data_IF_808517335663
#
_entry.id   IF_808517335663
#
_cell.length_a   1.000
_cell.length_b   1.000
_cell.length_c   1.000
_cell.angle_alpha   90.00
_cell.angle_beta   90.00
_cell.angle_gamma   90.00
#
_symmetry.space_group_name_H-M   'P 1'
#
loop_
_entity.id
_entity.type
_entity.pdbx_description
1 polymer ?
#
# COMPACT_ATOMS: atom_id res chain seq x y z
N UNK A 1 -7.46 -10.84 -5.89
CA UNK A 1 -7.14 -9.92 -3.99
C UNK A 1 -5.62 -10.84 -3.42
N UNK A 2 -4.40 -9.82 -3.10
CA UNK A 2 -3.78 -10.45 -2.32
C UNK A 2 -3.88 -9.85 -0.83
N UNK A 3 -3.43 -10.70 0.08
CA UNK A 3 -3.58 -10.51 1.71
C UNK A 3 -2.29 -10.42 1.93
N UNK A 4 -1.37 -9.59 2.76
CA UNK A 4 -0.28 -10.04 3.29
C UNK A 4 -0.06 -8.96 4.55
N UNK A 5 0.58 -9.10 5.50
CA UNK A 5 0.98 -8.92 6.73
C UNK A 5 2.12 -8.46 6.71
N UNK A 6 2.18 -6.83 7.78
CA UNK A 6 3.11 -6.19 7.40
C UNK A 6 3.36 -6.02 9.07
N UNK A 7 4.43 -6.03 9.84
CA UNK A 7 4.73 -4.91 11.05
C UNK A 7 5.35 -4.21 11.30
N UNK A 8 4.97 -2.80 11.91
CA UNK A 8 5.19 -1.59 12.20
C UNK A 8 4.85 -1.30 13.39
N UNK A 9 5.60 -0.52 14.10
CA UNK A 9 5.22 0.26 15.20
C UNK A 9 5.17 -0.38 16.24
N UNK A 10 5.17 -2.01 16.57
CA UNK A 10 4.90 -3.56 17.54
C UNK A 10 3.49 -3.56 17.08
N UNK A 11 2.85 -3.30 15.90
CA UNK A 11 1.82 -3.53 15.38
C UNK A 11 1.86 -4.58 14.52
N UNK A 12 0.95 -5.64 14.57
CA UNK A 12 0.36 -6.29 13.16
C UNK A 12 -0.50 -6.37 12.45
N UNK A 13 -0.27 -5.67 11.16
CA UNK A 13 -1.22 -5.29 10.61
C UNK A 13 -1.40 -5.95 9.00
N UNK A 14 -2.65 -6.06 8.81
CA UNK A 14 -3.35 -6.99 7.43
C UNK A 14 -3.46 -5.68 6.15
N UNK A 15 -2.77 -6.13 5.02
CA UNK A 15 -2.77 -5.30 4.32
C UNK A 15 -3.78 -5.85 3.03
N UNK A 16 -4.71 -5.60 2.25
CA UNK A 16 -5.70 -5.97 1.16
C UNK A 16 -5.04 -5.14 0.56
N UNK A 17 -4.94 -5.96 -0.69
CA UNK A 17 -4.44 -5.36 -2.07
C UNK A 17 -5.05 -6.21 -3.31
N UNK A 18 -6.43 -5.40 -3.75
CA UNK A 18 -7.41 -5.59 -4.77
C UNK A 18 -6.91 -4.75 -6.35
N UNK A 19 -6.71 -5.83 -7.36
CA UNK A 19 -6.58 -5.30 -8.60
C UNK A 19 -7.96 -5.53 -9.07
N UNK A 20 -8.41 -4.01 -9.66
CA UNK A 20 -9.77 -4.57 -10.46
C UNK A 20 -8.97 -3.88 -12.15
N UNK A 21 -9.07 -4.97 -12.78
CA UNK A 21 -8.50 -4.83 -14.21
C UNK A 21 -9.10 -4.05 -15.18
N UNK A 22 -10.74 -4.10 -14.60
CA UNK A 22 -11.85 -3.22 -15.67
C UNK A 22 -11.65 -2.29 -15.37
N UNK A 23 -11.06 -2.04 -14.34
CA UNK A 23 -11.17 0.06 -14.15
C UNK A 23 -9.75 0.18 -13.95
N UNK A 24 -8.91 -0.36 -14.13
CA UNK A 24 -6.95 -0.45 -13.78
C UNK A 24 -6.80 0.27 -12.69
N UNK A 25 -7.43 -0.33 -11.90
CA UNK A 25 -6.70 0.27 -10.77
C UNK A 25 -6.35 -0.74 -9.31
N UNK A 26 -5.68 -0.44 -8.27
CA UNK A 26 -5.72 -0.83 -7.09
C UNK A 26 -5.91 -0.03 -6.05
N UNK A 27 -6.60 -1.20 -5.15
CA UNK A 27 -7.66 -0.73 -3.79
C UNK A 27 -6.60 -1.47 -3.10
N UNK A 28 -6.13 -0.16 -2.20
CA UNK A 28 -4.68 -1.11 -1.21
C UNK A 28 -5.59 -0.31 0.29
N UNK A 29 -5.96 -1.06 1.26
CA UNK A 29 -6.74 -1.54 2.63
C UNK A 29 -5.58 -1.62 3.63
N UNK A 30 -5.92 -0.80 4.76
CA UNK A 30 -4.76 -1.61 6.16
C UNK A 30 -6.12 -1.03 7.38
N UNK A 31 -6.88 -1.92 7.14
CA UNK A 31 -7.81 -1.84 8.39
C UNK A 31 -7.28 -1.41 9.60
N UNK A 32 -6.19 -2.16 10.14
CA UNK A 32 -5.63 -1.99 11.59
C UNK A 32 -5.26 -0.38 11.99
N UNK A 33 -5.22 0.69 10.75
CA UNK A 33 -4.67 2.30 11.01
C UNK A 33 -6.06 2.50 10.46
N UNK A 34 -7.31 2.19 10.04
CA UNK A 34 -8.39 2.57 9.14
C UNK A 34 -7.79 3.58 7.78
N UNK A 35 -6.95 3.43 7.31
CA UNK A 35 -6.31 3.84 5.98
C UNK A 35 -6.82 2.77 5.06
N UNK A 36 -7.13 3.03 3.65
CA UNK A 36 -7.60 2.91 2.27
C UNK A 36 -6.80 3.65 1.40
N UNK A 37 -6.58 3.22 0.23
CA UNK A 37 -6.13 4.25 -0.94
C UNK A 37 -6.66 3.63 -2.36
N UNK A 38 -7.22 3.74 -3.22
CA UNK A 38 -7.29 3.95 -4.89
C UNK A 38 -6.19 4.89 -5.36
N UNK A 39 -5.64 3.80 -5.96
CA UNK A 39 -4.49 3.72 -7.09
C UNK A 39 -4.27 3.14 -8.41
N UNK A 40 -4.17 4.15 -9.62
CA UNK A 40 -3.79 3.25 -11.04
C UNK A 40 -3.03 2.44 -11.34
N UNK A 41 -2.91 1.72 -11.75
CA UNK A 41 -2.53 0.14 -11.62
C UNK A 41 -1.74 0.16 -13.27
N UNK A 42 -1.79 1.80 -13.70
CA UNK A 42 -0.90 1.93 -14.82
C UNK A 42 0.46 2.99 -14.45
N UNK A 43 0.19 3.44 -12.93
CA UNK A 43 1.50 3.78 -12.50
C UNK A 43 2.83 3.00 -12.44
N UNK A 44 4.09 3.54 -12.46
CA UNK A 44 5.42 2.65 -12.29
C UNK A 44 5.40 2.33 -10.91
N UNK A 45 6.43 1.91 -10.63
CA UNK A 45 7.08 1.17 -9.06
C UNK A 45 7.25 2.92 -8.50
N UNK A 46 8.16 3.44 -9.17
CA UNK A 46 8.33 4.97 -8.15
C UNK A 46 7.00 5.47 -7.94
N UNK A 47 6.78 5.96 -9.04
CA UNK A 47 4.91 6.57 -9.18
C UNK A 47 3.90 6.13 -7.75
N UNK A 48 3.98 5.14 -8.10
CA UNK A 48 3.08 4.10 -6.87
C UNK A 48 3.54 4.54 -5.51
N UNK A 49 4.97 4.08 -5.73
CA UNK A 49 5.53 4.32 -4.02
C UNK A 49 5.42 5.81 -3.06
N UNK A 50 5.33 6.80 -4.11
CA UNK A 50 5.32 8.21 -3.74
C UNK A 50 4.27 8.31 -3.48
N UNK A 51 2.91 8.16 -4.17
CA UNK A 51 1.60 7.88 -4.01
C UNK A 51 1.44 7.70 -2.31
N UNK A 52 2.08 6.24 -2.61
CA UNK A 52 1.63 4.78 -0.91
C UNK A 52 2.23 6.13 -0.22
N UNK A 53 3.23 6.96 -0.59
CA UNK A 53 4.14 7.37 1.03
C UNK A 53 3.46 8.53 1.46
N UNK A 54 3.17 9.37 0.35
CA UNK A 54 2.35 10.68 0.37
C UNK A 54 0.96 10.59 1.19
N UNK A 55 0.08 9.71 1.02
CA UNK A 55 -1.22 8.80 1.70
C UNK A 55 -1.13 8.12 3.11
N UNK A 56 0.15 7.16 3.23
CA UNK A 56 0.54 7.13 4.33
C UNK A 56 0.93 7.38 5.55
N UNK A 57 1.81 8.76 5.47
CA UNK A 57 2.11 9.57 5.89
C UNK A 57 0.77 10.71 6.77
N UNK A 58 0.18 10.56 6.06
CA UNK A 58 -1.24 11.16 6.78
C UNK A 58 -1.67 10.58 8.34
N UNK A 59 -1.09 9.59 8.29
CA UNK A 59 -1.21 8.52 9.90
C UNK A 59 -0.05 8.39 10.50
N UNK A 60 1.01 7.31 9.46
CA UNK A 60 2.11 7.36 10.16
C UNK A 60 3.15 8.06 9.98
N UNK A 61 4.54 7.47 10.82
CA UNK A 61 5.71 8.75 10.67
C UNK A 61 6.46 8.28 9.02
N UNK A 62 7.16 9.49 8.80
CA UNK A 62 7.88 9.27 7.16
C UNK A 62 8.47 7.91 7.24
N UNK A 63 9.11 7.50 8.22
CA UNK A 63 10.40 6.29 8.06
C UNK A 63 9.27 4.97 8.19
N UNK A 64 8.12 4.72 8.61
CA UNK A 64 7.11 3.88 8.20
C UNK A 64 6.43 3.50 7.62
N UNK A 65 6.03 4.96 7.21
CA UNK A 65 5.12 5.32 5.39
C UNK A 65 5.71 4.97 4.28
N UNK A 66 7.26 4.94 4.20
CA UNK A 66 8.28 4.49 3.65
C UNK A 66 7.99 3.53 3.75
N UNK A 67 8.59 2.80 4.61
CA UNK A 67 8.33 0.98 4.34
C UNK A 67 7.50 0.42 4.50
N UNK A 68 6.54 0.24 4.08
CA UNK A 68 5.01 0.18 4.06
C UNK A 68 5.19 0.51 2.87
N UNK A 69 5.08 1.59 2.23
CA UNK A 69 4.78 1.84 0.87
C UNK A 69 6.17 0.76 0.24
N UNK A 70 7.12 0.53 0.13
CA UNK A 70 8.15 -0.13 -0.21
C UNK A 70 7.79 -1.51 0.10
N UNK A 71 7.08 -2.33 0.54
CA UNK A 71 6.19 -3.56 0.77
C UNK A 71 5.30 -3.93 -0.06
N UNK A 72 4.38 -2.55 0.12
CA UNK A 72 3.24 -2.62 -1.07
C UNK A 72 3.65 -2.91 -2.12
N UNK A 73 5.13 -2.05 -2.66
CA UNK A 73 4.79 -2.16 -4.10
C UNK A 73 5.59 -3.09 -4.42
N UNK A 74 6.74 -3.66 -3.84
CA UNK A 74 7.19 -4.98 -3.95
C UNK A 74 5.61 -6.00 -4.08
N UNK A 75 5.01 -5.92 -3.42
CA UNK A 75 3.80 -6.98 -3.42
C UNK A 75 2.70 -6.83 -4.77
N UNK A 76 2.90 -5.71 -5.29
CA UNK A 76 2.08 -5.69 -6.26
C UNK A 76 3.03 -5.60 -7.38
N UNK A 77 4.16 -5.68 -7.71
CA UNK A 77 5.12 -5.77 -8.39
C UNK A 77 6.13 -6.89 -9.29
N UNK A 78 6.26 -7.33 -7.63
CA UNK A 78 6.77 -8.74 -7.40
C UNK A 78 5.48 -10.07 -7.39
N UNK A 79 5.74 -10.88 -8.76
CA UNK A 79 5.00 -12.04 -8.65
C UNK A 79 5.39 -13.37 -8.29
#
# INVERSE_FOLDING_TARGET
MKVKKINFNDIQANVYIYENVIKQLFLIAIPEINWSLEVESTLNEDDMKEELVIHLFTLLDESTASHVADDIVKWIFEN
#
